data_IF_929880204148
#
_entry.id   IF_929880204148
#
_cell.length_a   1.000
_cell.length_b   1.000
_cell.length_c   1.000
_cell.angle_alpha   90.00
_cell.angle_beta   90.00
_cell.angle_gamma   90.00
#
_symmetry.space_group_name_H-M   'P 1'
#
loop_
_entity.id
_entity.type
_entity.pdbx_description
1 polymer ?
#
# COMPACT_ATOMS: atom_id res chain seq x y z
N UNK A 1 -14.99 3.33 17.21
CA UNK A 1 -13.74 3.81 17.46
C UNK A 1 -12.39 3.55 18.71
N UNK A 2 -12.69 3.31 19.77
CA UNK A 2 -11.85 2.46 20.69
C UNK A 2 -11.56 0.86 20.77
N UNK A 3 -12.90 -0.13 19.85
CA UNK A 3 -12.30 -1.10 20.20
C UNK A 3 -11.39 -1.60 18.56
N UNK A 4 -11.49 -0.83 17.22
CA UNK A 4 -10.59 -0.92 16.69
C UNK A 4 -8.92 -0.77 17.10
N UNK A 5 -8.57 0.33 17.61
CA UNK A 5 -7.32 0.82 18.22
C UNK A 5 -6.70 -0.70 19.16
N UNK A 6 -7.54 -1.46 20.02
CA UNK A 6 -7.36 -2.09 21.32
C UNK A 6 -7.14 -3.31 20.04
N UNK A 7 -7.76 -3.51 19.31
CA UNK A 7 -7.56 -5.01 18.56
C UNK A 7 -6.06 -4.51 17.43
N UNK A 8 -5.36 -3.34 17.30
CA UNK A 8 -4.22 -2.99 16.22
C UNK A 8 -2.75 -3.29 17.53
N UNK A 9 -3.34 -2.64 18.96
CA UNK A 9 -1.95 -2.49 19.91
C UNK A 9 -1.93 -3.65 20.01
N UNK A 10 -3.03 -5.27 20.38
CA UNK A 10 -2.86 -6.37 20.60
C UNK A 10 -2.24 -6.91 19.56
N UNK A 11 -2.32 -6.86 18.41
CA UNK A 11 -1.01 -7.43 17.32
C UNK A 11 -0.04 -6.48 17.29
N UNK A 12 0.27 -5.38 17.82
CA UNK A 12 1.61 -5.36 17.93
C UNK A 12 2.23 -5.88 19.39
N UNK A 13 1.48 -5.98 20.07
CA UNK A 13 2.00 -7.10 21.14
C UNK A 13 2.48 -8.17 21.30
N UNK A 14 2.11 -9.26 20.10
CA UNK A 14 2.01 -10.56 19.63
C UNK A 14 2.81 -10.39 18.70
N UNK A 15 3.53 -9.41 17.95
CA UNK A 15 4.33 -9.16 17.15
C UNK A 15 6.06 -9.10 17.78
N UNK A 16 5.79 -8.12 19.03
CA UNK A 16 6.76 -7.57 19.97
C UNK A 16 7.33 -9.38 20.63
N UNK A 17 6.60 -9.82 20.71
CA UNK A 17 6.96 -11.08 21.64
C UNK A 17 7.42 -12.25 21.33
N UNK A 18 7.20 -12.37 19.42
CA UNK A 18 7.90 -13.24 19.06
C UNK A 18 9.51 -13.32 18.56
N UNK A 19 9.96 -12.18 18.79
CA UNK A 19 11.23 -12.10 18.61
C UNK A 19 12.61 -12.20 19.97
N UNK A 20 12.10 -12.74 20.95
CA UNK A 20 12.94 -12.10 22.66
C UNK A 20 13.56 -13.68 23.07
N UNK A 21 13.01 -14.78 22.47
CA UNK A 21 13.78 -16.62 22.27
C UNK A 21 14.49 -16.98 21.15
N UNK A 22 15.36 -16.28 20.82
CA UNK A 22 16.75 -17.56 20.57
C UNK A 22 18.07 -16.67 20.76
N UNK A 23 18.32 -16.82 22.00
CA UNK A 23 19.62 -16.26 22.77
C UNK A 23 20.21 -17.84 23.17
N UNK A 24 20.60 -18.60 21.74
CA UNK A 24 21.24 -20.01 21.63
C UNK A 24 22.36 -19.61 21.27
N UNK A 25 23.79 -19.60 21.85
CA UNK A 25 24.96 -20.40 21.58
C UNK A 25 25.77 -19.65 20.27
N UNK A 26 26.12 -18.03 20.47
CA UNK A 26 27.08 -17.84 18.75
C UNK A 26 27.86 -18.36 18.43
N UNK A 27 28.27 -19.51 18.28
CA UNK A 27 29.78 -20.22 18.06
C UNK A 27 28.85 -21.31 17.07
N UNK A 28 27.88 -22.30 17.12
CA UNK A 28 27.73 -23.80 16.79
C UNK A 28 26.57 -23.25 15.54
N UNK A 29 25.89 -21.95 15.72
CA UNK A 29 24.68 -22.12 14.57
C UNK A 29 25.55 -21.24 13.08
N UNK A 30 26.74 -20.74 13.34
CA UNK A 30 27.14 -20.21 11.93
C UNK A 30 27.11 -20.56 10.90
N UNK A 31 28.11 -22.48 10.73
CA UNK A 31 28.59 -23.16 10.15
C UNK A 31 27.06 -23.75 9.35
N UNK A 32 26.17 -24.54 9.64
CA UNK A 32 25.04 -25.42 9.49
C UNK A 32 24.16 -24.65 8.91
N UNK A 33 23.78 -23.09 9.16
CA UNK A 33 23.07 -22.16 8.30
C UNK A 33 23.19 -21.25 7.24
N UNK A 34 24.68 -21.46 6.84
CA UNK A 34 24.68 -21.08 5.32
C UNK A 34 24.99 -22.45 3.99
N UNK A 35 25.22 -23.06 4.59
CA UNK A 35 24.91 -24.42 3.73
C UNK A 35 24.01 -25.12 3.39
N UNK A 36 22.85 -24.51 4.22
CA UNK A 36 20.81 -24.82 3.80
C UNK A 36 20.04 -23.80 3.82
N UNK A 37 20.58 -22.96 2.79
CA UNK A 37 20.14 -21.62 2.45
C UNK A 37 19.32 -22.28 1.12
N UNK A 38 17.90 -22.65 1.51
CA UNK A 38 17.24 -22.79 0.74
C UNK A 38 16.82 -21.35 -0.07
N UNK A 39 16.80 -21.91 -1.57
CA UNK A 39 17.31 -20.87 -3.19
C UNK A 39 15.70 -20.17 -2.68
N UNK A 40 16.37 -18.59 -3.13
CA UNK A 40 14.43 -17.96 -2.68
C UNK A 40 13.43 -18.26 -3.77
N UNK A 41 12.10 -17.80 -3.14
CA UNK A 41 11.13 -18.40 -3.73
C UNK A 41 10.85 -17.43 -5.38
N UNK A 42 10.58 -18.05 -6.71
CA UNK A 42 10.22 -17.37 -7.85
C UNK A 42 8.91 -16.42 -7.99
N UNK A 43 8.04 -17.20 -6.56
CA UNK A 43 6.40 -16.89 -6.97
C UNK A 43 6.03 -16.39 -5.60
N UNK A 44 5.53 -15.32 -5.39
CA UNK A 44 5.29 -14.94 -3.95
C UNK A 44 4.02 -14.19 -4.08
N UNK A 45 2.47 -14.73 -3.51
CA UNK A 45 1.49 -14.22 -2.21
C UNK A 45 1.25 -13.45 -1.80
N UNK A 46 1.37 -12.61 -2.09
CA UNK A 46 0.94 -11.46 -0.65
C UNK A 46 -0.26 -10.59 -0.89
N UNK A 47 0.20 -9.55 0.52
CA UNK A 47 -1.19 -9.10 0.89
C UNK A 47 -0.54 -7.67 1.58
N UNK A 48 -0.99 -7.14 1.39
CA UNK A 48 -0.38 -5.31 1.73
C UNK A 48 -1.60 -4.01 1.46
N UNK A 49 -0.95 -3.31 1.51
CA UNK A 49 -1.49 -2.09 1.78
C UNK A 49 -1.31 -0.58 2.40
N UNK A 50 -1.59 0.38 2.34
CA UNK A 50 -1.19 1.57 2.95
C UNK A 50 -2.06 3.16 2.18
N UNK A 51 -1.39 4.45 2.34
CA UNK A 51 -1.30 5.58 1.84
C UNK A 51 -0.99 5.42 0.69
N UNK A 52 -1.79 5.26 -0.49
CA UNK A 52 -1.29 5.95 -1.95
C UNK A 52 -0.77 4.59 -2.56
N UNK A 53 -0.80 3.50 -1.75
CA UNK A 53 -0.16 2.11 -2.01
C UNK A 53 -0.53 1.53 -3.26
N UNK A 54 -0.17 0.56 -4.09
CA UNK A 54 -0.58 0.39 -5.53
C UNK A 54 -2.08 -0.68 -5.09
N UNK A 55 -1.58 -1.35 -4.14
CA UNK A 55 -2.67 -2.45 -3.76
C UNK A 55 -4.05 -1.55 -3.28
N UNK A 56 -3.67 -0.01 -3.19
CA UNK A 56 -4.75 0.56 -2.25
C UNK A 56 -4.02 0.63 -0.58
N UNK A 57 -5.67 0.94 0.27
CA UNK A 57 -5.84 0.74 1.58
C UNK A 57 -5.20 -0.67 1.57
N UNK A 58 -5.93 -1.60 1.45
CA UNK A 58 -5.41 -3.13 1.62
C UNK A 58 -5.93 -4.10 0.16
N UNK A 59 -5.05 -5.34 0.09
CA UNK A 59 -5.46 -5.91 -1.27
C UNK A 59 -4.39 -7.00 -1.24
N UNK A 60 -4.77 -8.56 -1.79
CA UNK A 60 -3.96 -9.23 -2.49
C UNK A 60 -2.88 -9.06 -3.64
N UNK A 61 -1.41 -9.40 -3.49
CA UNK A 61 -0.77 -9.47 -4.34
C UNK A 61 0.01 -10.87 -5.07
N UNK A 62 0.53 -10.25 -6.29
CA UNK A 62 1.28 -11.67 -6.81
C UNK A 62 2.89 -11.03 -7.08
N UNK A 63 3.62 -12.02 -6.91
CA UNK A 63 4.72 -11.25 -7.42
C UNK A 63 5.71 -12.67 -7.80
N UNK A 64 6.53 -12.04 -9.20
CA UNK A 64 7.24 -13.57 -10.15
C UNK A 64 8.06 -13.15 -10.32
N UNK A 65 9.28 -14.05 -10.21
CA UNK A 65 10.90 -13.17 -10.52
C UNK A 65 11.05 -13.64 -12.20
N UNK A 66 11.32 -12.38 -13.01
CA UNK A 66 11.70 -13.02 -14.37
C UNK A 66 13.43 -12.43 -14.61
N UNK A 67 13.80 -12.36 -13.62
CA UNK A 67 15.34 -12.55 -13.70
C UNK A 67 16.04 -12.22 -12.38
N UNK A 68 17.20 -12.71 -11.72
CA UNK A 68 17.95 -12.61 -10.76
C UNK A 68 17.73 -11.54 -10.13
N UNK A 69 17.74 -10.31 -10.75
CA UNK A 69 17.09 -9.04 -9.93
C UNK A 69 15.82 -7.99 -10.05
N UNK A 70 15.19 -8.79 -11.38
CA UNK A 70 14.11 -8.05 -11.28
C UNK A 70 12.87 -9.58 -11.24
N UNK A 71 11.61 -8.44 -10.44
CA UNK A 71 10.11 -9.37 -10.75
C UNK A 71 8.80 -8.20 -11.24
N UNK A 72 8.54 -8.77 -11.75
CA UNK A 72 7.04 -8.31 -12.17
C UNK A 72 6.20 -8.68 -11.18
N UNK A 73 5.26 -7.49 -10.86
CA UNK A 73 4.22 -7.85 -9.72
C UNK A 73 2.80 -7.49 -10.18
N UNK A 74 1.91 -7.68 -9.48
CA UNK A 74 0.62 -7.31 -10.08
C UNK A 74 -0.70 -7.80 -8.57
N UNK A 75 -1.89 -6.64 -8.37
CA UNK A 75 -2.22 -6.93 -7.41
C UNK A 75 -3.85 -6.24 -7.74
N UNK A 76 -4.73 -6.31 -7.07
CA UNK A 76 -6.19 -5.71 -6.75
C UNK A 76 -6.18 -5.44 -5.30
N UNK A 77 -7.11 -4.32 -5.01
CA UNK A 77 -7.51 -3.82 -4.01
C UNK A 77 -8.73 -2.98 -3.77
N UNK A 78 -8.96 -2.29 -2.17
CA UNK A 78 -9.91 -1.36 -2.17
C UNK A 78 -8.97 -0.09 -1.79
N UNK A 79 -8.94 1.07 -2.51
CA UNK A 79 -8.53 2.14 -2.11
C UNK A 79 -9.34 3.51 -1.94
N UNK A 80 -9.12 4.71 -1.51
CA UNK A 80 -9.82 5.68 -1.16
C UNK A 80 -11.39 6.23 -2.54
N UNK A 81 -10.57 5.46 -3.87
CA UNK A 81 -11.66 5.84 -4.93
C UNK A 81 -11.66 4.80 -5.49
N UNK A 82 -12.64 3.94 -4.70
CA UNK A 82 -12.76 2.63 -5.22
C UNK A 82 -11.91 1.52 -5.17
N UNK A 83 -12.52 0.61 -6.14
CA UNK A 83 -11.46 -0.89 -6.35
C UNK A 83 -10.15 -0.23 -7.20
N UNK A 84 -9.03 -1.15 -6.80
CA UNK A 84 -8.19 -0.74 -7.76
C UNK A 84 -6.97 -1.90 -8.32
N UNK A 85 -6.56 -1.70 -9.66
CA UNK A 85 -6.07 -2.78 -9.94
C UNK A 85 -4.40 -2.06 -10.94
N UNK A 86 -2.99 -2.83 -10.04
CA UNK A 86 -2.06 -2.54 -10.65
C UNK A 86 -1.26 -3.81 -10.78
N UNK A 87 -0.47 -3.15 -11.65
CA UNK A 87 0.96 -4.04 -12.06
C UNK A 87 2.12 -2.99 -12.31
N UNK A 88 3.41 -3.91 -12.46
CA UNK A 88 4.56 -3.25 -12.37
C UNK A 88 5.70 -3.92 -12.28
N UNK A 89 7.10 -3.42 -11.69
CA UNK A 89 8.03 -4.22 -11.99
C UNK A 89 8.72 -3.83 -11.02
N UNK A 90 10.07 -4.47 -10.09
CA UNK A 90 11.01 -4.21 -9.07
C UNK A 90 12.55 -4.39 -9.31
N UNK A 91 13.75 -3.45 -9.08
CA UNK A 91 14.57 -3.66 -9.37
C UNK A 91 14.95 -4.42 -7.76
N UNK A 92 15.85 -5.12 -7.64
CA UNK A 92 16.37 -6.02 -6.26
C UNK A 92 17.70 -5.56 -5.96
N UNK A 93 18.15 -4.79 -5.12
CA UNK A 93 19.46 -4.89 -5.33
C UNK A 93 20.06 -6.00 -4.79
N UNK A 94 19.09 -7.08 -3.83
CA UNK A 94 19.71 -8.27 -3.20
C UNK A 94 18.45 -8.89 -3.02
N UNK A 95 18.35 -9.35 -4.30
CA UNK A 95 17.08 -10.33 -4.04
C UNK A 95 17.18 -11.51 -3.21
N UNK A 96 16.18 -12.50 -2.13
CA UNK A 96 14.95 -11.66 -2.52
C UNK A 96 14.35 -10.39 -1.63
N UNK A 97 15.22 -9.84 -0.68
CA UNK A 97 15.31 -9.46 0.81
C UNK A 97 16.01 -7.89 0.57
N UNK A 98 16.30 -7.11 1.28
CA UNK A 98 17.20 -5.72 1.65
C UNK A 98 16.21 -4.75 0.26
N UNK A 99 16.51 -3.71 -0.25
CA UNK A 99 16.00 -2.82 -0.96
C UNK A 99 15.83 -3.34 -2.25
N UNK A 100 14.39 -3.11 -2.60
CA UNK A 100 13.58 -2.69 -3.84
C UNK A 100 13.05 -1.80 -4.47
N UNK A 101 13.49 -1.46 -5.59
CA UNK A 101 13.08 0.07 -6.16
C UNK A 101 11.81 -0.55 -7.32
N UNK A 102 10.78 0.28 -6.98
CA UNK A 102 9.68 -0.43 -7.73
C UNK A 102 8.92 0.87 -9.10
N UNK A 103 8.78 0.55 -10.02
CA UNK A 103 7.80 1.16 -11.24
C UNK A 103 6.75 0.27 -11.64
N UNK A 104 5.56 1.39 -11.00
CA UNK A 104 3.92 0.45 -11.31
C UNK A 104 2.76 1.68 -12.13
N UNK A 105 2.16 0.66 -12.38
CA UNK A 105 0.72 1.57 -12.94
C UNK A 105 -0.15 0.92 -12.04
N UNK A 106 -1.07 1.81 -11.58
CA UNK A 106 -2.59 1.56 -11.15
C UNK A 106 -3.56 2.10 -11.69
N UNK A 107 -4.96 1.58 -11.43
CA UNK A 107 -5.80 2.02 -12.17
C UNK A 107 -7.00 1.71 -10.63
N UNK A 108 -7.87 3.07 -10.47
CA UNK A 108 -8.83 2.93 -9.72
C UNK A 108 -9.86 3.43 -10.40
N UNK A 109 -11.06 2.56 -10.04
CA UNK A 109 -12.42 2.46 -10.67
C UNK A 109 -13.18 4.00 -10.47
N UNK A 110 -12.80 4.75 -9.18
CA UNK A 110 -13.79 5.60 -9.18
C UNK A 110 -15.34 5.07 -8.20
N UNK A 111 -16.16 5.64 -7.96
CA UNK A 111 -17.56 6.08 -7.35
C UNK A 111 -18.07 6.92 -7.69
N UNK A 112 -19.16 6.36 -8.30
CA UNK A 112 -20.38 7.12 -8.76
C UNK A 112 -21.08 8.18 -7.78
N UNK A 113 -21.14 7.68 -6.37
CA UNK A 113 -21.67 8.55 -5.51
C UNK A 113 -21.20 8.39 -4.29
N UNK A 114 -20.49 9.56 -3.94
CA UNK A 114 -20.23 9.38 -2.50
C UNK A 114 -20.75 10.58 -1.69
N UNK A 115 -20.91 10.77 -0.66
CA UNK A 115 -21.09 12.00 0.47
C UNK A 115 -20.09 12.43 1.31
N UNK A 116 -19.97 13.54 1.55
CA UNK A 116 -18.63 13.54 2.32
C UNK A 116 -19.08 14.80 3.13
N UNK A 117 -19.03 14.37 4.13
CA UNK A 117 -19.65 15.39 5.38
C UNK A 117 -18.40 16.34 5.66
N UNK A 118 -18.55 17.95 4.62
CA UNK A 118 -18.08 19.04 4.66
C UNK A 118 -17.79 20.21 5.80
N UNK A 119 -17.44 19.91 6.56
CA UNK A 119 -17.15 21.14 7.87
C UNK A 119 -17.42 22.82 6.74
N UNK A 120 -17.99 23.30 8.05
CA UNK A 120 -17.79 24.77 7.50
C UNK A 120 -17.05 25.49 7.23
N UNK A 121 -16.77 26.36 6.03
CA UNK A 121 -15.31 26.92 5.52
C UNK A 121 -15.05 25.95 4.28
N UNK A 122 -15.38 25.09 4.11
CA UNK A 122 -15.27 23.48 2.63
C UNK A 122 -16.02 24.28 1.79
N UNK A 123 -17.11 24.66 2.03
CA UNK A 123 -18.61 24.91 1.22
C UNK A 123 -18.75 26.24 1.19
N UNK A 124 -19.08 27.08 -0.27
CA UNK A 124 -19.13 28.34 -0.43
C UNK A 124 -20.89 28.13 0.60
N UNK A 125 -21.41 30.13 0.60
CA UNK A 125 -22.33 30.23 1.68
C UNK A 125 -22.79 29.10 2.87
N UNK A 126 -22.26 28.39 3.39
CA UNK A 126 -23.02 27.38 4.26
C UNK A 126 -21.79 27.62 5.79
N UNK A 127 -22.86 27.95 6.82
CA UNK A 127 -22.46 28.50 7.96
C UNK A 127 -22.24 26.68 9.00
N UNK A 128 -22.73 25.51 8.40
CA UNK A 128 -22.67 24.18 9.27
C UNK A 128 -22.08 23.21 8.28
N UNK A 129 -21.99 21.87 8.75
CA UNK A 129 -21.36 20.88 8.33
C UNK A 129 -22.63 20.65 6.94
N UNK A 130 -22.39 20.28 5.96
CA UNK A 130 -22.90 20.02 4.65
C UNK A 130 -22.58 18.92 4.34
N UNK A 131 -23.86 17.78 3.85
CA UNK A 131 -23.28 16.48 2.53
C UNK A 131 -22.90 17.36 1.73
N UNK A 132 -22.24 16.73 0.66
CA UNK A 132 -21.79 17.23 -0.79
C UNK A 132 -21.66 16.18 -1.40
N UNK A 133 -22.89 15.71 -2.43
CA UNK A 133 -22.59 14.78 -3.20
C UNK A 133 -21.64 14.51 -4.10
N UNK A 134 -20.58 14.03 -4.31
CA UNK A 134 -19.59 13.37 -5.57
C UNK A 134 -19.83 12.41 -6.59
N UNK A 135 -19.28 12.59 -7.16
CA UNK A 135 -19.19 11.69 -8.39
C UNK A 135 -17.36 11.54 -8.81
N UNK A 136 -16.86 10.19 -7.71
CA UNK A 136 -15.56 10.06 -7.99
C UNK A 136 -14.93 9.29 -9.30
N UNK A 137 -14.28 10.31 -10.42
CA UNK A 137 -14.00 9.70 -11.81
C UNK A 137 -12.94 8.41 -11.39
N UNK A 138 -12.89 7.54 -12.69
CA UNK A 138 -11.62 6.50 -12.41
C UNK A 138 -10.65 7.15 -12.91
N UNK A 139 -9.04 6.74 -11.76
CA UNK A 139 -7.90 7.50 -12.08
C UNK A 139 -6.73 6.68 -11.81
N UNK A 140 -5.99 7.29 -12.81
CA UNK A 140 -4.92 5.81 -12.96
C UNK A 140 -3.57 7.00 -12.15
N UNK A 141 -2.90 6.30 -12.18
CA UNK A 141 -1.66 6.98 -11.44
C UNK A 141 -0.18 5.57 -11.66
N UNK A 142 0.80 6.26 -12.07
CA UNK A 142 2.24 5.94 -12.33
C UNK A 142 2.75 6.13 -10.65
N UNK A 143 3.21 4.83 -10.06
CA UNK A 143 4.09 4.87 -8.90
C UNK A 143 5.76 4.45 -8.92
N UNK A 144 6.06 5.15 -8.14
CA UNK A 144 7.67 5.37 -8.07
C UNK A 144 7.98 5.07 -6.55
N UNK A 145 8.54 3.72 -6.39
CA UNK A 145 8.52 3.67 -4.75
C UNK A 145 10.02 2.95 -4.52
N UNK A 146 10.46 2.76 -3.31
CA UNK A 146 11.49 2.08 -2.68
C UNK A 146 11.02 0.96 -1.30
N UNK A 147 11.36 -0.10 -1.16
CA UNK A 147 10.79 -0.70 -0.35
C UNK A 147 12.30 -1.53 0.13
N UNK A 148 11.85 -1.79 1.35
CA UNK A 148 12.76 -2.39 2.52
C UNK A 148 11.90 -3.84 2.73
N UNK A 149 12.93 -4.97 2.61
CA UNK A 149 12.29 -6.27 2.44
C UNK A 149 12.85 -6.93 3.89
N UNK A 150 12.52 -7.52 4.66
CA UNK A 150 13.34 -8.63 5.77
C UNK A 150 12.30 -9.70 5.33
N UNK A 151 13.58 -10.92 5.33
CA UNK A 151 12.72 -12.45 5.08
C UNK A 151 12.79 -12.65 6.75
N UNK A 152 11.71 -13.55 7.00
CA UNK A 152 11.35 -14.23 8.12
C UNK A 152 10.89 -15.05 7.81
N UNK A 153 11.11 -16.31 9.32
CA UNK A 153 11.19 -17.61 9.34
C UNK A 153 11.91 -18.53 9.09
N UNK A 154 12.04 -19.59 9.55
CA UNK A 154 13.40 -20.70 9.83
C UNK A 154 13.98 -20.86 8.27
N UNK A 155 13.16 -20.70 7.27
CA UNK A 155 12.96 -21.38 5.95
C UNK A 155 13.29 -19.92 4.95
N UNK A 156 13.17 -19.07 5.72
CA UNK A 156 13.88 -17.28 5.19
C UNK A 156 12.41 -16.89 3.76
N UNK A 157 11.86 -18.02 3.37
CA UNK A 157 10.51 -17.80 2.47
C UNK A 157 9.64 -16.35 2.65
N UNK A 158 9.10 -16.63 3.63
CA UNK A 158 8.49 -15.20 4.03
C UNK A 158 8.70 -13.82 3.80
N UNK A 159 8.69 -12.98 3.64
CA UNK A 159 8.95 -11.78 3.63
C UNK A 159 7.73 -10.26 3.68
N UNK A 160 8.13 -9.56 4.57
CA UNK A 160 7.56 -8.63 5.38
C UNK A 160 8.38 -7.02 4.63
N UNK A 161 7.36 -6.32 4.42
CA UNK A 161 8.12 -5.07 3.60
C UNK A 161 7.30 -3.66 4.27
N UNK A 162 8.19 -2.49 4.48
CA UNK A 162 7.93 -1.18 4.31
C UNK A 162 7.95 -0.48 2.71
N UNK A 163 7.21 0.05 2.21
CA UNK A 163 7.24 1.03 1.27
C UNK A 163 7.24 2.27 1.13
N UNK A 164 8.11 2.77 0.31
CA UNK A 164 8.16 4.47 0.83
C UNK A 164 7.90 5.06 -1.16
N UNK A 165 7.15 5.96 -0.78
CA UNK A 165 7.58 6.14 -2.98
C UNK A 165 6.27 7.67 -2.89
N UNK A 166 6.37 7.68 -4.32
CA UNK A 166 5.21 8.68 -5.40
C UNK A 166 4.07 8.02 -5.83
N UNK A 167 3.48 8.43 -6.11
CA UNK A 167 2.22 8.06 -6.99
C UNK A 167 2.29 9.64 -8.03
N UNK A 168 2.14 9.57 -9.14
CA UNK A 168 1.84 10.88 -9.99
C UNK A 168 0.83 10.38 -10.82
N UNK A 169 -0.47 11.20 -10.47
CA UNK A 169 -1.81 10.90 -11.42
C UNK A 169 -1.55 11.10 -12.66
N UNK A 170 -2.17 10.38 -14.01
CA UNK A 170 -1.75 10.53 -14.60
C UNK A 170 -3.61 11.22 -15.39
N UNK A 171 -4.92 11.41 -14.32
CA UNK A 171 -6.23 11.79 -14.76
C UNK A 171 -5.88 13.16 -14.41
N UNK A 172 -6.85 13.59 -15.59
CA UNK A 172 -7.06 14.68 -15.75
C UNK A 172 -8.44 15.18 -14.48
N UNK A 173 -9.48 16.07 -14.25
CA UNK A 173 -10.21 16.18 -13.51
C UNK A 173 -10.59 15.09 -12.77
N UNK A 174 -10.61 15.26 -11.30
CA UNK A 174 -10.68 13.41 -10.93
C UNK A 174 -12.27 13.43 -10.35
N UNK A 175 -12.79 14.51 -9.76
CA UNK A 175 -14.12 14.85 -9.14
C UNK A 175 -15.00 15.87 -9.91
N UNK A 176 -16.40 15.77 -9.49
CA UNK A 176 -17.43 16.31 -9.93
C UNK A 176 -17.99 16.14 -9.06
N UNK A 177 -19.05 17.57 -8.70
CA UNK A 177 -20.03 18.01 -7.72
C UNK A 177 -21.03 17.78 -8.44
N UNK A 178 -21.86 16.61 -7.90
CA UNK A 178 -23.31 16.08 -8.30
C UNK A 178 -24.31 17.76 -8.50
N UNK A 179 -24.08 18.36 -7.26
CA UNK A 179 -24.98 19.63 -7.25
C UNK A 179 -24.67 20.95 -7.87
N UNK A 180 -25.32 21.44 -8.61
CA UNK A 180 -24.68 22.90 -9.03
C UNK A 180 -24.73 23.83 -7.62
N UNK A 181 -25.55 23.75 -6.81
CA UNK A 181 -25.57 24.51 -5.62
C UNK A 181 -24.84 24.69 -4.60
N UNK A 182 -23.28 23.72 -4.79
CA UNK A 182 -22.46 23.57 -3.98
C UNK A 182 -21.02 24.01 -4.55
N UNK A 183 -20.43 24.80 -4.09
CA UNK A 183 -19.20 25.32 -4.42
C UNK A 183 -17.85 25.09 -3.54
N UNK A 184 -17.29 24.63 -3.88
CA UNK A 184 -15.85 24.15 -2.77
C UNK A 184 -14.83 25.60 -2.15
N UNK A 185 -14.94 25.76 -1.13
CA UNK A 185 -13.89 26.60 -1.10
C UNK A 185 -12.47 26.60 -1.22
N UNK A 186 -11.37 27.25 -1.07
CA UNK A 186 -9.78 26.61 -1.15
C UNK A 186 -9.59 25.66 -0.10
N UNK A 187 -10.56 25.46 0.89
CA UNK A 187 -9.95 24.35 1.75
C UNK A 187 -10.60 23.15 1.14
N UNK A 188 -11.92 22.95 1.01
CA UNK A 188 -12.36 21.77 0.59
C UNK A 188 -11.94 21.18 -0.81
N UNK A 189 -11.58 22.34 -1.81
CA UNK A 189 -10.61 21.89 -2.70
C UNK A 189 -9.16 20.87 -2.56
N UNK A 190 -8.44 21.82 -1.09
CA UNK A 190 -7.23 20.90 -0.92
C UNK A 190 -7.65 19.83 -0.49
N UNK A 191 -8.77 19.38 0.66
CA UNK A 191 -9.50 18.27 1.33
C UNK A 191 -9.52 17.28 0.14
N UNK A 192 -10.16 17.60 -1.18
CA UNK A 192 -10.11 16.67 -2.07
C UNK A 192 -8.90 16.42 -2.85
N UNK A 193 -8.04 17.05 -2.83
CA UNK A 193 -6.91 17.00 -3.27
C UNK A 193 -5.54 15.94 -2.59
N UNK A 194 -6.70 15.82 -1.40
CA UNK A 194 -5.79 15.05 -0.54
C UNK A 194 -5.72 13.58 -0.53
N UNK A 195 -7.38 13.21 -0.82
CA UNK A 195 -7.90 12.39 -0.78
C UNK A 195 -7.30 11.47 -2.38
N UNK A 196 -7.79 12.32 -3.65
CA UNK A 196 -7.62 11.85 -4.34
C UNK A 196 -6.43 10.92 -5.05
N UNK A 197 -6.61 10.11 -5.85
CA UNK A 197 -5.54 8.98 -6.08
C UNK A 197 -3.68 9.94 -6.37
N UNK A 198 -2.81 10.11 -5.74
CA UNK A 198 -1.33 10.39 -5.68
C UNK A 198 -1.10 11.25 -4.51
N UNK A 199 0.49 11.36 -4.74
CA UNK A 199 1.29 12.07 -3.20
C UNK A 199 1.88 10.69 -2.92
N UNK A 200 2.06 11.11 -1.58
CA UNK A 200 3.40 10.30 -0.68
C UNK A 200 2.53 9.09 -0.73
N UNK A 201 3.49 8.07 -1.08
CA UNK A 201 2.93 6.64 -0.97
C UNK A 201 3.46 5.52 0.50
N UNK A 202 3.15 5.27 1.47
CA UNK A 202 3.41 4.75 2.35
C UNK A 202 2.67 3.58 2.94
N UNK A 203 3.53 2.35 2.80
CA UNK A 203 2.88 0.84 2.50
C UNK A 203 3.69 -0.30 3.13
N UNK A 204 2.77 -1.54 4.03
CA UNK A 204 3.09 -2.10 4.60
C UNK A 204 2.67 -3.25 3.45
N UNK A 205 3.24 -4.49 3.31
CA UNK A 205 3.34 -5.67 2.80
C UNK A 205 3.99 -6.99 3.55
N UNK A 206 2.75 -7.69 3.15
CA UNK A 206 3.18 -9.64 4.03
C UNK A 206 3.53 -10.22 2.37
N UNK A 207 4.25 -11.32 2.28
CA UNK A 207 4.21 -12.14 0.65
C UNK A 207 4.72 -13.45 1.63
N UNK A 208 4.22 -14.41 1.09
CA UNK A 208 4.73 -15.82 1.42
C UNK A 208 5.25 -16.29 -0.35
N UNK A 209 6.41 -16.86 0.16
CA UNK A 209 6.90 -18.02 -0.90
C UNK A 209 6.04 -18.88 -1.24
N UNK A 210 5.72 -19.51 -2.82
CA UNK A 210 4.90 -20.38 -2.82
C UNK A 210 6.11 -21.45 -4.09
N UNK A 211 6.98 -22.14 -2.94
CA UNK A 211 8.19 -23.23 -3.63
C UNK A 211 8.58 -23.95 -2.66
#
# INVERSE_FOLDING_TARGET
>A
MKKVFSLLLLMAVISARATAQDYANPDYVKSDYRNNLQPASTFYLGFGGGINHYLGLIGPSVEFQLAEKITVFGGAGLGSWGSKLSFGARYYANYPGKWAFGLGYSVSSGLDHIEFDMPEGYVQNHSSTVKVPFKLKSASTVNLSALRFWTLGKARKNRFNVELGYAVSVAEDRYVIKDSNYELMPAGRYFMNVLQPGGVTLGLGFSFGMN
#
